data_IF_706224142771
#
_entry.id   IF_706224142771
#
_cell.length_a   1.000
_cell.length_b   1.000
_cell.length_c   1.000
_cell.angle_alpha   90.00
_cell.angle_beta   90.00
_cell.angle_gamma   90.00
#
_symmetry.space_group_name_H-M   'P 1'
#
loop_
_entity.id
_entity.type
_entity.pdbx_description
1 polymer ?
#
# COMPACT_ATOMS: atom_id res chain seq x y z
N UNK A 1 45.98 -19.15 2.36
CA UNK A 1 45.27 -20.25 1.90
C UNK A 1 43.89 -19.23 1.31
N UNK A 2 43.10 -19.32 0.35
CA UNK A 2 41.70 -18.59 -0.40
C UNK A 2 41.15 -19.40 0.29
N UNK A 3 40.51 -19.37 0.76
CA UNK A 3 39.22 -19.41 1.50
C UNK A 3 38.50 -18.90 0.07
N UNK A 4 37.27 -19.57 0.25
CA UNK A 4 36.01 -19.37 -0.42
C UNK A 4 35.44 -17.87 0.03
N UNK A 5 35.24 -17.42 0.87
CA UNK A 5 35.16 -15.95 1.62
C UNK A 5 35.48 -14.91 0.81
N UNK A 6 37.37 -15.17 0.90
CA UNK A 6 38.44 -14.25 -0.13
C UNK A 6 38.15 -14.50 -1.70
N UNK A 7 38.00 -15.48 -2.09
CA UNK A 7 37.32 -15.60 -3.34
C UNK A 7 36.12 -14.40 -3.95
N UNK A 8 34.92 -14.94 -3.08
CA UNK A 8 33.85 -13.99 -3.30
C UNK A 8 33.99 -12.35 -2.95
N UNK A 9 34.59 -12.79 -1.62
CA UNK A 9 34.62 -10.82 -1.39
C UNK A 9 35.80 -10.32 -2.50
N UNK A 10 36.70 -10.97 -3.45
CA UNK A 10 37.52 -10.21 -4.06
C UNK A 10 36.40 -10.19 -5.50
N UNK A 11 35.94 -10.59 -6.07
CA UNK A 11 35.00 -11.30 -7.13
C UNK A 11 33.85 -9.98 -7.09
N UNK A 12 33.34 -9.98 -5.78
CA UNK A 12 32.28 -9.10 -5.52
C UNK A 12 32.67 -7.17 -5.63
N UNK A 13 33.97 -7.50 -5.15
CA UNK A 13 34.85 -5.83 -5.38
C UNK A 13 35.11 -5.67 -6.36
N UNK A 14 35.65 -6.57 -7.67
CA UNK A 14 35.68 -6.24 -8.91
C UNK A 14 34.34 -5.72 -9.50
N UNK A 15 33.39 -6.12 -9.16
CA UNK A 15 32.15 -6.27 -10.01
C UNK A 15 31.29 -4.75 -9.47
N UNK A 16 31.60 -4.22 -7.88
CA UNK A 16 31.35 -3.28 -7.63
C UNK A 16 32.46 -2.18 -8.25
N UNK A 17 33.33 -2.66 -8.65
CA UNK A 17 34.52 -1.45 -9.60
C UNK A 17 34.01 -1.13 -10.94
N UNK A 18 33.41 -1.97 -11.31
CA UNK A 18 33.17 -2.42 -12.89
C UNK A 18 32.01 -1.44 -12.84
N UNK A 19 30.22 -1.67 -11.64
CA UNK A 19 29.12 -0.89 -11.74
C UNK A 19 29.69 0.62 -11.41
N UNK A 20 30.57 0.93 -11.27
CA UNK A 20 30.78 2.26 -10.78
C UNK A 20 31.35 2.78 -11.87
N UNK A 21 31.88 2.29 -12.62
CA UNK A 21 32.15 2.81 -14.14
C UNK A 21 31.54 3.21 -15.05
N UNK A 22 29.93 2.66 -14.43
CA UNK A 22 29.00 3.34 -15.43
C UNK A 22 28.67 4.20 -15.29
N UNK A 23 28.04 4.99 -16.95
CA UNK A 23 27.21 6.61 -16.53
C UNK A 23 26.25 6.74 -15.50
N UNK A 24 25.22 5.72 -15.22
CA UNK A 24 24.59 5.89 -14.40
C UNK A 24 24.68 4.75 -13.24
N UNK A 25 25.71 4.41 -12.20
CA UNK A 25 25.87 3.36 -11.58
C UNK A 25 24.59 2.97 -10.59
N UNK A 26 24.53 1.32 -10.84
CA UNK A 26 23.58 0.71 -10.08
C UNK A 26 23.56 0.65 -8.69
N UNK A 27 22.75 0.53 -7.63
CA UNK A 27 22.83 0.10 -6.17
C UNK A 27 23.32 -1.06 -6.20
N UNK A 28 24.25 -1.84 -5.13
CA UNK A 28 24.76 -2.93 -4.91
C UNK A 28 25.05 -3.53 -3.50
N UNK A 29 24.28 -4.27 -3.13
CA UNK A 29 25.01 -5.03 -1.89
C UNK A 29 25.26 -6.15 -1.80
N UNK A 30 25.65 -6.32 -0.97
CA UNK A 30 26.08 -8.04 -0.30
C UNK A 30 25.91 -8.54 0.81
N UNK A 31 25.28 -9.05 1.01
CA UNK A 31 24.98 -9.85 2.58
C UNK A 31 25.56 -11.31 2.68
N UNK A 32 26.12 -11.24 4.07
CA UNK A 32 26.76 -12.40 4.48
C UNK A 32 25.65 -13.19 5.50
N UNK A 33 25.65 -14.50 5.46
CA UNK A 33 24.43 -15.15 6.45
C UNK A 33 25.28 -16.09 7.17
N UNK A 34 25.57 -16.27 8.43
CA UNK A 34 25.94 -17.49 9.31
C UNK A 34 26.94 -18.27 8.75
N UNK A 35 28.25 -17.67 8.16
CA UNK A 35 29.44 -18.30 7.43
C UNK A 35 28.81 -19.31 6.02
N UNK A 36 28.13 -19.47 5.71
CA UNK A 36 27.74 -19.96 4.21
C UNK A 36 27.29 -18.60 3.46
N UNK A 37 28.17 -18.34 2.30
CA UNK A 37 27.62 -17.40 1.65
C UNK A 37 27.09 -17.53 0.41
N UNK A 38 25.93 -16.64 0.87
CA UNK A 38 25.20 -16.63 -0.56
C UNK A 38 24.87 -15.18 -1.00
N UNK A 39 25.62 -15.22 -2.38
CA UNK A 39 25.46 -13.83 -2.94
C UNK A 39 24.31 -13.59 -3.78
N UNK A 40 23.66 -12.17 -3.47
CA UNK A 40 22.20 -12.04 -4.56
C UNK A 40 22.68 -10.91 -4.69
N UNK A 41 22.86 -10.45 -6.36
CA UNK A 41 23.27 -9.39 -7.04
C UNK A 41 21.95 -8.69 -8.02
N UNK A 42 21.46 -7.93 -7.33
CA UNK A 42 20.16 -7.51 -7.92
C UNK A 42 20.13 -5.58 -8.70
N UNK A 43 20.22 -6.23 -9.85
CA UNK A 43 20.11 -4.15 -10.67
C UNK A 43 18.73 -3.96 -10.76
N UNK A 44 18.75 -2.69 -10.29
CA UNK A 44 17.31 -2.04 -10.91
C UNK A 44 17.48 -0.82 -11.13
N UNK A 45 16.36 0.27 -11.93
CA UNK A 45 16.55 1.27 -12.07
C UNK A 45 16.84 2.37 -10.58
N UNK A 46 17.66 3.19 -10.69
CA UNK A 46 17.65 4.22 -9.47
C UNK A 46 16.59 5.24 -9.06
N UNK A 47 15.59 5.38 -10.45
CA UNK A 47 14.79 6.52 -10.29
C UNK A 47 13.26 5.35 -9.56
N UNK A 48 13.27 3.97 -9.64
CA UNK A 48 12.46 3.13 -9.11
C UNK A 48 12.60 2.49 -7.86
N UNK A 49 11.88 2.69 -7.05
CA UNK A 49 12.11 2.06 -5.71
C UNK A 49 12.26 0.35 -5.57
N UNK A 50 13.06 0.38 -4.70
CA UNK A 50 13.72 -1.14 -4.59
C UNK A 50 12.92 -2.06 -4.29
N UNK A 51 13.03 -3.15 -5.12
CA UNK A 51 12.45 -4.73 -5.01
C UNK A 51 13.15 -5.38 -3.40
N UNK A 52 12.34 -4.45 -2.21
CA UNK A 52 12.76 -5.65 -1.17
C UNK A 52 11.27 -6.72 -1.14
N UNK A 53 11.84 -7.32 -0.38
CA UNK A 53 10.25 -8.39 -0.13
C UNK A 53 8.90 -7.21 0.79
N UNK A 54 9.65 -6.50 1.34
CA UNK A 54 8.38 -5.20 1.23
C UNK A 54 7.67 -4.77 0.28
N UNK A 55 8.09 -4.86 -0.78
CA UNK A 55 7.67 -4.32 -2.20
C UNK A 55 6.72 -5.17 -2.55
N UNK A 56 7.01 -6.24 -2.84
CA UNK A 56 6.06 -7.31 -3.26
C UNK A 56 4.65 -7.60 -2.44
N UNK A 57 5.00 -7.22 -0.92
CA UNK A 57 3.94 -7.55 0.03
C UNK A 57 3.08 -6.18 0.03
N UNK A 58 3.61 -5.13 -0.48
CA UNK A 58 3.06 -3.73 -0.83
C UNK A 58 2.22 -3.57 -2.33
N UNK A 59 2.63 -4.53 -3.20
CA UNK A 59 2.14 -4.56 -4.74
C UNK A 59 0.61 -5.35 -4.58
N UNK A 60 0.84 -6.95 -3.65
CA UNK A 60 -0.53 -8.05 -3.09
C UNK A 60 -1.35 -6.83 -2.10
N UNK A 61 -0.88 -5.42 -1.19
CA UNK A 61 -1.89 -5.17 -0.59
C UNK A 61 -2.89 -4.06 -1.52
N UNK A 62 -2.17 -3.71 -2.68
CA UNK A 62 -3.04 -2.70 -3.40
C UNK A 62 -4.36 -3.30 -4.19
N UNK A 63 -4.40 -4.37 -4.46
CA UNK A 63 -5.32 -4.67 -5.54
C UNK A 63 -6.27 -4.70 -4.29
N UNK A 64 -5.83 -5.39 -2.47
CA UNK A 64 -7.22 -5.49 -1.62
C UNK A 64 -7.73 -3.90 -1.46
N UNK A 65 -6.79 -3.46 -1.41
CA UNK A 65 -7.23 -1.77 -0.99
C UNK A 65 -8.10 -1.16 -2.18
N UNK A 66 -7.92 -1.08 -3.00
CA UNK A 66 -8.80 -0.75 -4.37
C UNK A 66 -10.13 -1.04 -4.59
N UNK A 67 -10.29 -2.50 -4.32
CA UNK A 67 -11.47 -3.31 -3.89
C UNK A 67 -12.38 -2.73 -2.64
N UNK A 68 -11.33 -2.56 -1.56
CA UNK A 68 -11.91 -1.91 -0.24
C UNK A 68 -12.33 -0.34 -0.55
N UNK A 69 -11.88 0.42 -0.90
CA UNK A 69 -12.44 1.78 -1.87
C UNK A 69 -13.47 1.26 -2.39
N UNK A 70 -14.13 0.40 -3.66
CA UNK A 70 -15.04 0.54 -4.02
C UNK A 70 -15.72 -0.22 -3.29
N UNK A 71 -15.94 -1.12 -2.74
CA UNK A 71 -17.02 -1.75 -1.74
C UNK A 71 -16.87 -0.76 -0.87
N UNK A 72 -16.65 0.08 0.03
CA UNK A 72 -16.60 1.34 0.57
C UNK A 72 -17.71 2.19 0.64
N UNK A 73 -17.47 2.34 -1.00
CA UNK A 73 -18.37 4.00 -2.05
C UNK A 73 -20.00 2.93 -1.79
N UNK A 74 -19.99 1.88 -2.46
CA UNK A 74 -21.13 0.89 -2.50
C UNK A 74 -22.08 1.12 -1.29
N UNK A 75 -21.24 0.88 -0.34
CA UNK A 75 -22.01 0.65 0.40
C UNK A 75 -22.93 1.97 1.72
N UNK A 76 -21.54 3.25 1.17
CA UNK A 76 -22.17 4.11 1.74
C UNK A 76 -23.25 5.01 0.78
N UNK A 77 -23.12 4.51 -0.35
CA UNK A 77 -23.75 4.82 -1.53
C UNK A 77 -25.45 3.95 -1.23
N UNK A 78 -25.40 2.75 -0.70
CA UNK A 78 -26.38 1.94 -0.59
C UNK A 78 -27.43 2.49 0.92
N UNK A 79 -26.54 2.88 1.55
CA UNK A 79 -27.07 3.44 3.28
C UNK A 79 -27.96 4.40 3.21
N UNK A 80 -27.59 5.24 2.00
CA UNK A 80 -28.44 6.46 1.95
C UNK A 80 -27.48 8.13 2.53
N UNK A 81 -26.74 7.55 3.74
CA UNK A 81 -26.72 8.53 4.81
C UNK A 81 -25.41 8.57 4.97
N UNK A 82 -24.67 9.19 6.16
CA UNK A 82 -23.67 9.14 6.44
C UNK A 82 -23.20 8.20 7.73
N UNK A 83 -22.10 7.69 7.46
CA UNK A 83 -21.54 6.59 8.01
C UNK A 83 -20.80 6.50 8.83
N UNK A 84 -20.19 6.30 10.04
CA UNK A 84 -19.31 6.03 10.88
C UNK A 84 -18.24 5.06 10.75
N UNK A 85 -16.71 4.84 10.80
CA UNK A 85 -16.23 4.21 10.87
C UNK A 85 -16.45 2.72 10.96
N UNK A 86 -16.90 2.60 12.23
CA UNK A 86 -17.77 1.55 12.56
C UNK A 86 -19.12 0.98 12.11
N UNK A 87 -19.46 2.12 11.77
CA UNK A 87 -20.43 1.65 10.85
C UNK A 87 -20.45 1.18 9.48
N UNK A 88 -19.25 1.76 8.80
CA UNK A 88 -18.81 1.20 7.50
C UNK A 88 -18.14 -0.79 7.38
N UNK A 89 -17.82 -0.84 8.49
CA UNK A 89 -17.55 -2.29 8.56
C UNK A 89 -18.26 -3.16 9.18
N UNK A 90 -19.74 -2.57 9.80
CA UNK A 90 -20.78 -3.49 9.95
C UNK A 90 -21.41 -3.61 8.69
N UNK A 91 -21.40 -2.19 7.52
CA UNK A 91 -22.35 -2.81 6.21
C UNK A 91 -21.35 -3.57 5.67
N UNK A 92 -20.33 -3.35 4.80
CA UNK A 92 -19.25 -4.23 4.65
C UNK A 92 -19.55 -5.39 4.92
N UNK A 93 -19.51 -5.82 6.28
CA UNK A 93 -19.68 -7.65 7.05
C UNK A 93 -20.90 -7.81 6.67
N UNK A 94 -22.20 -7.65 6.73
CA UNK A 94 -23.48 -7.65 6.08
C UNK A 94 -23.71 -7.81 4.74
N UNK A 95 -22.88 -6.91 3.83
CA UNK A 95 -22.89 -7.35 2.38
C UNK A 95 -22.06 -8.43 2.03
N UNK A 96 -21.36 -9.21 2.96
CA UNK A 96 -20.15 -10.19 3.18
C UNK A 96 -18.93 -10.15 2.42
N UNK A 97 -18.51 -8.99 2.81
CA UNK A 97 -17.41 -8.49 1.96
C UNK A 97 -16.40 -7.62 3.17
N UNK A 98 -15.55 -8.76 3.62
CA UNK A 98 -14.47 -9.13 4.48
C UNK A 98 -13.20 -8.78 4.14
N UNK A 99 -12.96 -7.06 4.77
CA UNK A 99 -12.15 -6.22 4.85
C UNK A 99 -11.90 -5.90 6.33
N UNK A 100 -10.68 -5.92 6.66
CA UNK A 100 -9.69 -5.97 8.03
C UNK A 100 -9.84 -4.09 8.46
N UNK A 101 -10.19 -4.40 9.52
CA UNK A 101 -10.17 -2.58 10.04
C UNK A 101 -9.49 -1.62 9.54
N UNK A 102 -8.01 -2.18 9.70
CA UNK A 102 -6.87 -1.44 9.06
C UNK A 102 -6.93 -1.01 7.45
N UNK A 103 -7.26 -2.06 7.05
CA UNK A 103 -7.26 -1.83 5.53
C UNK A 103 -8.55 -0.72 5.28
N UNK A 104 -9.18 -0.96 6.06
CA UNK A 104 -10.63 0.28 6.02
C UNK A 104 -10.31 1.52 6.18
N UNK A 105 -9.65 1.41 7.15
CA UNK A 105 -9.14 3.14 7.49
C UNK A 105 -8.32 3.35 6.84
N UNK A 106 -7.60 3.02 6.20
CA UNK A 106 -6.42 3.26 4.86
C UNK A 106 -7.44 3.26 3.72
N UNK A 107 -8.37 2.95 3.30
CA UNK A 107 -8.91 2.89 2.55
C UNK A 107 -9.92 4.48 2.46
N UNK A 108 -10.45 4.54 3.82
CA UNK A 108 -11.43 5.85 3.82
C UNK A 108 -10.34 7.20 3.74
N UNK A 109 -9.18 6.71 4.41
CA UNK A 109 -8.07 8.40 4.17
C UNK A 109 -7.91 8.27 2.87
N UNK A 110 -7.76 6.90 1.88
CA UNK A 110 -7.37 7.54 0.77
C UNK A 110 -8.78 7.64 -0.32
N UNK A 111 -10.00 7.49 0.18
CA UNK A 111 -11.53 8.19 -0.48
C UNK A 111 -11.41 9.49 -0.20
N UNK A 112 -11.03 9.76 1.48
CA UNK A 112 -11.07 11.54 1.79
C UNK A 112 -10.23 12.57 1.12
N UNK A 113 -8.82 11.79 0.45
CA UNK A 113 -7.74 12.74 0.02
C UNK A 113 -7.88 12.87 -1.14
N UNK A 114 -8.46 11.74 -2.51
CA UNK A 114 -8.73 11.59 -3.58
C UNK A 114 -10.28 12.26 -3.68
N UNK A 115 -10.86 13.00 -2.78
CA UNK A 115 -12.13 13.94 -2.61
C UNK A 115 -13.36 12.73 -2.97
N UNK A 116 -13.25 11.57 -3.08
CA UNK A 116 -14.29 10.56 -3.13
C UNK A 116 -15.26 10.44 -1.92
N UNK A 117 -14.60 10.75 -0.55
CA UNK A 117 -15.58 10.93 0.18
C UNK A 117 -15.23 12.16 0.89
N UNK A 118 -16.50 12.34 2.14
CA UNK A 118 -16.15 14.23 2.61
C UNK A 118 -16.35 13.31 3.95
N UNK A 119 -15.53 13.36 4.87
CA UNK A 119 -15.27 13.29 6.56
C UNK A 119 -15.00 15.15 6.83
N UNK A 120 -16.09 15.48 6.64
CA UNK A 120 -15.90 16.88 8.13
C UNK A 120 -16.06 16.18 9.32
N UNK A 121 -14.42 16.75 9.82
CA UNK A 121 -14.33 16.36 10.79
C UNK A 121 -15.38 16.72 12.06
N UNK A 122 -16.57 16.66 12.21
CA UNK A 122 -18.04 17.41 12.85
C UNK A 122 -18.42 15.38 13.16
N UNK A 123 -17.61 14.93 13.41
CA UNK A 123 -18.14 13.07 14.04
C UNK A 123 -19.38 12.89 13.46
N UNK A 124 -19.54 13.26 12.49
CA UNK A 124 -20.95 13.36 11.35
C UNK A 124 -21.13 11.68 10.56
N UNK A 125 -19.76 11.22 10.18
CA UNK A 125 -19.01 10.25 9.52
C UNK A 125 -18.70 10.87 8.12
N UNK A 126 -18.36 9.59 7.38
CA UNK A 126 -18.20 9.73 5.53
C UNK A 126 -19.41 9.51 4.69
N UNK A 127 -19.68 10.35 3.95
CA UNK A 127 -20.57 10.63 3.19
C UNK A 127 -20.18 10.88 1.74
N UNK A 128 -20.99 10.78 1.10
CA UNK A 128 -20.12 11.16 -0.48
C UNK A 128 -20.54 13.21 -0.71
N UNK A 129 -19.65 13.30 -1.87
CA UNK A 129 -19.36 14.72 -2.43
C UNK A 129 -20.53 15.35 -2.38
N UNK A 130 -21.61 14.72 -3.46
CA UNK A 130 -22.37 14.96 -4.05
C UNK A 130 -23.56 15.50 -3.21
N UNK A 131 -23.22 14.57 -1.58
CA UNK A 131 -24.27 15.48 -0.53
C UNK A 131 -24.72 16.48 0.12
N UNK A 132 -25.51 17.13 -0.58
CA UNK A 132 -24.73 19.03 0.29
C UNK A 132 -25.63 18.71 1.89
N UNK A 133 -25.13 19.63 2.67
CA UNK A 133 -25.40 19.65 3.81
C UNK A 133 -26.82 20.05 4.07
N UNK A 134 -28.24 19.59 3.80
CA UNK A 134 -29.76 19.85 3.19
C UNK A 134 -30.19 18.92 2.96
N UNK A 135 -29.85 18.06 1.91
CA UNK A 135 -30.83 16.73 1.03
C UNK A 135 -31.06 15.49 1.73
N UNK A 136 -31.28 15.48 3.09
CA UNK A 136 -31.80 14.18 3.34
C UNK A 136 -33.07 14.16 2.98
N UNK A 137 -33.78 13.38 2.37
CA UNK A 137 -35.03 12.54 1.84
C UNK A 137 -35.73 12.86 3.34
N UNK A 138 -36.79 13.68 3.23
CA UNK A 138 -37.08 13.09 4.88
C UNK A 138 -38.70 12.27 4.20
N UNK A 139 -38.83 11.36 5.09
CA UNK A 139 -40.04 10.46 5.28
C UNK A 139 -41.10 10.67 5.04
N UNK A 140 -41.51 12.16 5.61
CA UNK A 140 -42.39 12.87 6.02
C UNK A 140 -42.70 14.21 5.05
N UNK A 141 -42.72 13.58 3.82
CA UNK A 141 -43.35 14.95 3.15
C UNK A 141 -44.94 14.05 2.81
#
# INVERSE_FOLDING_TARGET
MQTPRSVIESVARDLVVSLSSLPIPPTVRVADVEGRIACLIMVWDASQMMPTMGYERRRRSAGGREGCKTDIVEVVRAAGRALTRKEVLRELRLAGKRHGPGTVAKALAGLTAAGGLVNLKDKKGYRLPAWRRGDTPSLFS
#
